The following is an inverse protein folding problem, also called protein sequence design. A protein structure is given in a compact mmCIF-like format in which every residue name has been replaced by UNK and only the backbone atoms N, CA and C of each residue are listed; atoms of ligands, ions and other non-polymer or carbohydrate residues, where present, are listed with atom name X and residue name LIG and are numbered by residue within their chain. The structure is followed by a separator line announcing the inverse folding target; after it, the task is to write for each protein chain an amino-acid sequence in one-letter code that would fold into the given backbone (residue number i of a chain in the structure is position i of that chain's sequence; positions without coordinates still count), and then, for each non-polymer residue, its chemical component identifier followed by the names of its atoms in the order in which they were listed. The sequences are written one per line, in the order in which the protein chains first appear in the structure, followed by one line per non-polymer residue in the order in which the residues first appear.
data_IF_554022670786
#
_entry.id   IF_554022670786
#
_cell.length_a   1.000
_cell.length_b   1.000
_cell.length_c   1.000
_cell.angle_alpha   90.00
_cell.angle_beta   90.00
_cell.angle_gamma   90.00
#
_symmetry.space_group_name_H-M   'P 1'
#
loop_
_entity.id
_entity.type
_entity.pdbx_description
1 polymer ?
#
# COMPACT_ATOMS: atom_id res chain seq x y z
N UNK A 1 -51.86 44.33 52.23
CA UNK A 1 -50.32 44.35 51.67
C UNK A 1 -50.47 42.73 51.80
N UNK A 2 -50.86 41.69 50.81
CA UNK A 2 -50.55 40.53 50.10
C UNK A 2 -48.60 40.10 50.51
N UNK A 3 -48.63 39.53 51.87
CA UNK A 3 -47.40 39.06 51.70
C UNK A 3 -47.49 37.73 51.03
N UNK A 4 -47.06 37.69 49.87
CA UNK A 4 -46.23 36.37 49.39
C UNK A 4 -45.29 35.61 50.18
N UNK A 5 -45.80 34.10 50.39
CA UNK A 5 -44.78 33.82 51.51
C UNK A 5 -43.56 33.12 50.26
N UNK A 6 -42.57 32.69 50.93
CA UNK A 6 -41.63 32.02 50.64
C UNK A 6 -42.11 30.59 49.83
N UNK A 7 -42.57 29.91 49.83
CA UNK A 7 -43.39 29.14 49.74
C UNK A 7 -43.95 29.03 48.43
N UNK A 8 -44.72 30.23 48.51
CA UNK A 8 -45.68 30.16 47.10
C UNK A 8 -44.73 30.93 45.92
N UNK A 9 -43.75 31.18 46.20
CA UNK A 9 -42.75 31.96 45.42
C UNK A 9 -41.70 30.69 44.68
N UNK A 10 -41.45 29.83 46.13
CA UNK A 10 -41.17 28.41 45.49
C UNK A 10 -41.63 27.57 44.49
N UNK A 11 -42.67 27.42 44.73
CA UNK A 11 -43.57 26.42 44.13
C UNK A 11 -44.01 26.92 43.03
N UNK A 12 -44.20 28.23 42.85
CA UNK A 12 -43.80 29.06 41.04
C UNK A 12 -42.68 28.85 40.69
N UNK A 13 -41.80 28.88 41.07
CA UNK A 13 -40.59 28.96 40.83
C UNK A 13 -40.32 27.30 39.99
N UNK A 14 -40.78 26.67 40.74
CA UNK A 14 -40.86 25.03 40.21
C UNK A 14 -41.84 24.80 39.10
N UNK A 15 -42.77 25.34 39.09
CA UNK A 15 -43.87 25.27 38.41
C UNK A 15 -43.43 25.97 36.53
N UNK A 16 -42.66 26.94 36.64
CA UNK A 16 -41.73 27.77 35.63
C UNK A 16 -40.63 26.58 34.99
N UNK A 17 -39.89 26.42 36.04
CA UNK A 17 -38.88 24.94 35.36
C UNK A 17 -39.59 23.68 34.89
N UNK A 18 -40.43 23.25 35.77
CA UNK A 18 -41.41 22.34 35.22
C UNK A 18 -42.00 22.48 33.74
N UNK A 19 -42.34 23.94 33.42
CA UNK A 19 -42.66 23.96 31.73
C UNK A 19 -41.66 24.11 31.16
N UNK A 20 -40.48 24.93 31.51
CA UNK A 20 -39.25 25.19 30.99
C UNK A 20 -38.98 23.53 30.23
N UNK A 21 -38.85 22.34 31.22
CA UNK A 21 -38.63 21.13 30.76
C UNK A 21 -39.13 20.18 29.87
N UNK A 22 -40.76 20.90 29.97
CA UNK A 22 -41.66 20.47 29.05
C UNK A 22 -41.18 20.79 27.58
N UNK A 23 -41.29 22.39 27.54
CA UNK A 23 -40.93 23.19 26.42
C UNK A 23 -39.80 22.24 25.79
N UNK A 24 -38.27 21.83 25.93
CA UNK A 24 -37.06 21.86 25.78
C UNK A 24 -37.62 20.38 25.19
N UNK A 25 -38.38 19.56 26.10
CA UNK A 25 -38.24 17.92 25.31
C UNK A 25 -39.52 18.14 24.11
N UNK A 26 -40.21 19.28 23.94
CA UNK A 26 -40.80 18.88 22.94
C UNK A 26 -40.60 19.47 21.59
N UNK A 27 -39.43 20.33 22.12
CA UNK A 27 -38.50 21.17 20.99
C UNK A 27 -37.28 19.75 20.55
N UNK A 28 -36.84 19.06 21.19
CA UNK A 28 -36.12 17.87 21.49
C UNK A 28 -37.02 16.96 20.15
N UNK A 29 -38.14 16.67 20.63
CA UNK A 29 -38.39 16.03 19.73
C UNK A 29 -39.16 15.90 18.30
N UNK A 30 -39.29 17.80 18.17
CA UNK A 30 -39.69 18.04 16.93
C UNK A 30 -38.65 18.54 16.09
N UNK A 31 -37.06 18.19 16.90
CA UNK A 31 -35.72 18.25 16.16
C UNK A 31 -35.54 16.62 15.38
N UNK A 32 -35.96 15.74 16.48
CA UNK A 32 -35.72 14.33 15.65
C UNK A 32 -36.77 13.72 14.36
N UNK A 33 -37.97 14.95 14.29
CA UNK A 33 -38.52 14.91 12.96
C UNK A 33 -38.05 15.55 11.76
N UNK A 34 -37.01 16.16 12.26
CA UNK A 34 -35.76 16.86 11.03
C UNK A 34 -34.78 15.96 11.01
N UNK A 35 -34.74 14.98 9.79
CA UNK A 35 -33.37 14.12 9.43
C UNK A 35 -32.95 15.13 8.50
N UNK A 36 -31.70 15.72 9.63
CA UNK A 36 -30.34 16.51 8.38
C UNK A 36 -29.03 15.93 7.96
N UNK A 37 -28.69 15.86 7.06
CA UNK A 37 -26.97 15.46 6.52
C UNK A 37 -26.13 16.28 7.91
N UNK A 38 -25.22 15.22 8.89
CA UNK A 38 -24.54 15.52 9.37
C UNK A 38 -23.07 15.97 9.40
N UNK A 39 -22.88 15.92 7.82
CA UNK A 39 -21.69 16.60 7.15
C UNK A 39 -21.89 16.61 5.70
N UNK A 40 -21.25 16.97 5.13
CA UNK A 40 -21.08 17.27 3.36
C UNK A 40 -20.38 16.14 2.73
N UNK A 41 -21.51 15.89 1.60
CA UNK A 41 -20.93 14.37 1.19
C UNK A 41 -21.90 13.82 -0.35
N UNK A 42 -21.60 12.98 -0.57
CA UNK A 42 -22.13 12.14 -1.90
C UNK A 42 -23.27 11.27 -1.39
N UNK A 43 -24.83 11.87 -1.62
CA UNK A 43 -25.33 10.39 -1.31
C UNK A 43 -25.69 9.62 -2.35
N UNK A 44 -26.44 8.45 -1.84
CA UNK A 44 -26.55 7.32 -2.62
C UNK A 44 -28.14 7.48 -2.89
N UNK A 45 -28.35 5.86 -4.03
CA UNK A 45 -29.66 6.26 -4.02
C UNK A 45 -30.57 6.15 -2.92
N UNK A 46 -32.00 6.63 -3.65
CA UNK A 46 -33.30 6.99 -2.50
C UNK A 46 -34.28 5.79 -2.98
N UNK A 47 -34.15 4.35 -2.28
CA UNK A 47 -35.00 3.79 -2.39
C UNK A 47 -36.51 3.60 -1.85
N UNK A 48 -36.85 4.97 -1.29
CA UNK A 48 -38.53 5.31 -0.68
C UNK A 48 -38.95 6.20 -1.02
N UNK A 49 -40.15 6.00 -1.02
CA UNK A 49 -41.33 7.09 -1.79
C UNK A 49 -42.12 7.72 -0.55
N UNK A 50 -42.66 8.96 -0.65
CA UNK A 50 -43.29 9.63 0.13
C UNK A 50 -44.35 8.76 0.78
N UNK A 51 -44.77 8.73 2.05
CA UNK A 51 -45.89 7.52 2.53
C UNK A 51 -45.30 6.62 3.28
N UNK A 52 -44.10 6.29 2.80
CA UNK A 52 -43.13 4.91 3.10
C UNK A 52 -43.28 4.97 4.51
N UNK A 53 -43.92 3.98 5.40
CA UNK A 53 -43.74 3.89 6.84
C UNK A 53 -42.17 3.38 7.12
N UNK A 54 -41.57 3.93 8.26
CA UNK A 54 -39.99 3.35 8.30
C UNK A 54 -40.08 3.12 9.82
N UNK A 55 -39.66 2.13 10.33
CA UNK A 55 -38.90 1.91 11.80
C UNK A 55 -37.76 2.98 12.15
N UNK A 56 -37.90 2.80 13.30
CA UNK A 56 -36.39 3.22 14.17
C UNK A 56 -35.22 2.37 13.80
N UNK A 57 -34.06 2.88 13.65
CA UNK A 57 -33.13 1.94 12.87
C UNK A 57 -33.07 1.67 11.63
N UNK A 58 -34.34 2.32 10.44
CA UNK A 58 -34.40 1.79 9.01
C UNK A 58 -33.27 2.26 8.66
N UNK A 59 -32.25 1.75 7.97
CA UNK A 59 -31.26 2.58 6.65
C UNK A 59 -32.20 3.30 6.09
N UNK A 60 -32.11 4.74 5.69
CA UNK A 60 -32.58 5.42 4.67
C UNK A 60 -31.91 6.06 3.60
N UNK A 61 -30.98 6.44 3.76
CA UNK A 61 -29.91 6.32 2.98
C UNK A 61 -28.06 6.01 2.83
N UNK A 62 -27.29 6.15 2.26
CA UNK A 62 -25.81 6.46 2.46
C UNK A 62 -25.37 7.52 2.16
N UNK A 63 -24.72 8.13 3.23
CA UNK A 63 -24.24 9.68 3.24
C UNK A 63 -22.41 9.48 2.77
N UNK A 64 -21.79 9.46 1.71
CA UNK A 64 -20.08 8.94 1.41
C UNK A 64 -19.38 10.44 1.85
N UNK A 65 -18.34 10.71 2.41
CA UNK A 65 -17.30 11.95 1.95
C UNK A 65 -16.21 10.84 1.10
N UNK A 66 -16.74 11.41 0.16
CA UNK A 66 -15.43 11.17 -0.93
C UNK A 66 -14.35 11.63 -0.81
N UNK A 67 -14.29 12.57 -1.02
CA UNK A 67 -12.69 13.61 -0.63
C UNK A 67 -11.60 13.38 -0.63
N UNK A 68 -11.25 12.20 0.23
CA UNK A 68 -10.37 11.14 0.48
C UNK A 68 -10.92 9.97 0.44
N UNK A 69 -10.34 9.10 -0.21
CA UNK A 69 -10.34 7.19 0.04
C UNK A 69 -9.01 6.66 1.28
N UNK A 70 -9.52 5.96 1.81
CA UNK A 70 -8.62 5.07 2.86
C UNK A 70 -8.89 3.59 1.82
N UNK A 71 -7.73 3.22 1.35
CA UNK A 71 -7.06 2.03 1.34
C UNK A 71 -6.38 1.41 2.55
N UNK A 72 -7.07 -0.10 3.01
CA UNK A 72 -6.39 -0.88 4.08
C UNK A 72 -5.55 -1.82 3.03
N UNK A 73 -4.26 -1.63 3.10
CA UNK A 73 -3.16 -3.19 2.75
C UNK A 73 -2.75 -3.44 3.68
N UNK A 74 -2.87 -5.29 3.27
CA UNK A 74 -1.83 -6.09 4.50
C UNK A 74 -0.53 -6.43 3.39
N UNK A 75 0.34 -6.09 4.43
CA UNK A 75 1.89 -6.33 3.68
C UNK A 75 2.68 -7.20 4.84
N UNK A 76 3.20 -8.65 4.32
CA UNK A 76 4.08 -9.49 5.34
C UNK A 76 4.96 -8.54 6.15
N UNK A 77 5.06 -8.91 7.42
CA UNK A 77 5.94 -8.90 8.29
C UNK A 77 7.28 -8.42 8.16
N UNK A 78 8.30 -8.92 6.91
CA UNK A 78 9.67 -8.65 6.64
C UNK A 78 9.83 -7.68 6.16
N UNK A 79 8.95 -7.01 5.51
CA UNK A 79 8.82 -5.67 5.29
C UNK A 79 8.43 -4.33 6.28
N UNK A 80 8.90 -4.78 7.50
CA UNK A 80 7.84 -3.73 8.71
C UNK A 80 9.01 -2.79 8.65
N UNK A 81 10.51 -3.24 8.82
CA UNK A 81 11.66 -2.44 8.72
C UNK A 81 11.78 -1.13 7.99
N UNK A 82 11.31 -1.63 6.52
CA UNK A 82 11.23 -0.26 4.89
C UNK A 82 9.98 0.05 5.30
N UNK A 83 8.99 0.17 5.84
CA UNK A 83 7.39 0.77 5.71
C UNK A 83 7.87 2.03 7.08
N UNK A 84 7.12 3.48 6.47
CA UNK A 84 7.28 4.50 7.20
C UNK A 84 6.03 4.84 7.05
N UNK A 85 5.17 5.71 7.75
CA UNK A 85 4.25 6.88 7.73
C UNK A 85 5.08 8.09 6.86
N UNK A 86 3.82 8.51 5.71
CA UNK A 86 4.56 9.41 4.88
C UNK A 86 4.82 9.10 3.26
N UNK A 87 4.80 7.35 3.58
CA UNK A 87 5.22 6.83 2.23
C UNK A 87 4.57 7.09 1.11
N UNK A 88 4.99 7.21 0.00
CA UNK A 88 3.93 7.03 -1.61
C UNK A 88 3.88 5.81 -2.11
N UNK A 89 2.46 5.69 -2.27
CA UNK A 89 1.90 3.80 -3.05
C UNK A 89 1.54 4.84 -4.58
N UNK A 90 1.76 4.46 -5.43
CA UNK A 90 1.18 3.85 -6.29
C UNK A 90 -0.05 3.04 -6.53
N UNK A 91 -0.97 3.32 -6.97
CA UNK A 91 -1.71 2.40 -7.43
C UNK A 91 -2.48 2.74 -8.34
N UNK A 92 -3.30 1.59 -9.05
CA UNK A 92 -3.66 1.07 -10.50
C UNK A 92 -5.61 0.91 -10.25
N UNK A 93 -6.24 1.25 -10.98
CA UNK A 93 -7.88 0.41 -10.93
C UNK A 93 -7.87 -0.02 -12.58
N UNK A 94 -8.86 -1.31 -12.40
CA UNK A 94 -9.25 -1.54 -14.20
C UNK A 94 -10.39 -0.42 -14.56
N UNK A 95 -11.04 -0.34 -13.27
CA UNK A 95 -12.26 0.66 -13.81
C UNK A 95 -11.71 1.89 -14.60
N UNK A 96 -9.95 2.76 -14.59
CA UNK A 96 -9.70 3.60 -14.93
C UNK A 96 -8.44 3.29 -15.88
N UNK A 97 -8.61 2.21 -16.81
CA UNK A 97 -7.64 1.84 -17.80
C UNK A 97 -6.32 2.97 -17.74
N UNK A 98 -5.50 3.16 -17.65
CA UNK A 98 -4.28 3.89 -18.04
C UNK A 98 -4.06 5.34 -17.26
N UNK A 99 -4.86 5.21 -15.76
CA UNK A 99 -4.81 6.63 -14.78
C UNK A 99 -4.34 6.09 -13.45
N UNK A 100 -3.07 6.38 -13.12
CA UNK A 100 -2.52 5.92 -12.12
C UNK A 100 -2.97 7.32 -10.61
N UNK A 101 -3.08 6.33 -9.53
CA UNK A 101 -3.08 6.81 -8.60
C UNK A 101 -2.34 6.93 -7.16
N UNK A 102 -1.97 8.66 -6.51
CA UNK A 102 -0.75 8.29 -5.91
C UNK A 102 -1.08 8.66 -4.39
N UNK A 103 -1.17 7.51 -3.53
CA UNK A 103 -1.45 7.82 -2.17
C UNK A 103 -0.46 7.79 -1.13
N UNK A 104 -0.49 8.52 0.33
CA UNK A 104 0.21 8.04 0.74
C UNK A 104 0.17 7.58 2.24
N UNK A 105 0.74 6.72 2.51
CA UNK A 105 0.97 5.71 3.71
C UNK A 105 0.51 6.76 5.67
N UNK A 106 -0.72 6.61 5.98
CA UNK A 106 -1.17 7.50 6.93
C UNK A 106 -0.85 6.81 8.33
N UNK A 107 -1.03 5.51 8.04
CA UNK A 107 -1.01 4.62 9.56
C UNK A 107 -0.76 3.30 9.18
N UNK A 108 -0.44 3.26 10.18
CA UNK A 108 0.60 1.15 10.23
C UNK A 108 0.06 0.61 11.25
N UNK A 109 -0.71 -0.54 11.49
CA UNK A 109 -0.90 -1.33 12.50
C UNK A 109 -0.11 -1.22 13.40
N UNK A 110 -0.36 -1.55 14.72
CA UNK A 110 0.60 -1.61 16.01
C UNK A 110 0.82 -3.43 15.75
N UNK A 111 -0.13 -3.97 15.35
CA UNK A 111 -0.16 -5.48 15.81
C UNK A 111 -0.27 -5.88 14.35
N UNK A 112 0.38 -7.29 14.47
CA UNK A 112 0.79 -8.04 13.53
C UNK A 112 -0.45 -9.33 13.16
N UNK A 113 -1.06 -9.95 12.29
CA UNK A 113 -2.04 -10.83 12.45
C UNK A 113 -1.38 -12.51 12.32
N UNK A 114 -1.26 -13.16 13.69
CA UNK A 114 -0.88 -14.46 14.07
C UNK A 114 -1.24 -15.24 13.21
N UNK A 115 -2.07 -15.65 12.43
CA UNK A 115 -2.79 -15.93 11.14
C UNK A 115 -1.98 -15.76 9.58
N UNK A 116 -1.93 -14.26 9.40
CA UNK A 116 -1.33 -14.34 8.22
C UNK A 116 0.38 -13.77 8.12
N UNK A 117 0.40 -13.88 9.29
CA UNK A 117 2.20 -12.87 8.85
C UNK A 117 2.08 -11.88 8.58
N UNK A 118 0.74 -10.77 8.28
CA UNK A 118 0.54 -9.92 7.50
C UNK A 118 0.20 -8.47 8.65
N UNK A 119 0.89 -7.19 8.64
CA UNK A 119 0.51 -6.33 9.33
C UNK A 119 -0.23 -5.05 7.99
N UNK A 120 -1.24 -4.63 8.60
CA UNK A 120 -2.16 -3.52 8.01
C UNK A 120 -2.01 -2.27 7.74
N UNK A 121 -1.60 -1.72 6.92
CA UNK A 121 -0.85 -0.21 6.16
C UNK A 121 -2.38 0.69 6.06
N UNK A 122 -2.56 1.81 6.34
CA UNK A 122 -3.71 2.93 5.46
C UNK A 122 -2.78 3.26 4.40
N UNK A 123 -3.63 3.62 3.73
CA UNK A 123 -3.01 4.50 3.06
C UNK A 123 -4.11 5.36 2.69
N UNK A 124 -4.13 6.69 1.75
CA UNK A 124 -4.96 8.15 1.48
C UNK A 124 -4.85 8.40 0.40
N UNK A 125 -5.72 8.55 -0.48
CA UNK A 125 -5.66 9.53 -1.76
C UNK A 125 -6.79 10.19 -1.06
N UNK A 126 -6.53 10.73 -2.40
CA UNK A 126 -6.92 12.42 -2.72
C UNK A 126 -8.03 12.03 -3.99
N UNK A 127 -9.07 12.57 -3.59
CA UNK A 127 -10.23 11.80 -4.70
C UNK A 127 -10.96 13.56 -5.37
N UNK A 128 -10.47 14.40 -5.86
CA UNK A 128 -10.64 15.77 -6.30
C UNK A 128 -11.96 15.25 -7.16
N UNK A 129 -11.55 14.43 -7.97
CA UNK A 129 -12.51 14.38 -9.24
C UNK A 129 -13.90 12.83 -8.89
N UNK A 130 -13.79 12.63 -7.92
CA UNK A 130 -14.72 11.47 -7.63
C UNK A 130 -14.51 10.27 -8.76
N UNK A 131 -12.93 10.07 -9.16
CA UNK A 131 -13.08 8.73 -9.53
C UNK A 131 -12.53 7.38 -8.74
N UNK A 132 -12.27 7.80 -7.41
CA UNK A 132 -12.52 6.14 -6.50
C UNK A 132 -13.91 6.32 -5.75
N UNK A 133 -14.41 5.62 -5.57
CA UNK A 133 -15.64 5.00 -5.21
C UNK A 133 -15.15 4.09 -4.08
N UNK A 134 -15.79 3.80 -2.91
CA UNK A 134 -16.40 2.72 -2.04
C UNK A 134 -16.17 1.54 -2.47
N UNK A 135 -15.51 0.02 -2.20
CA UNK A 135 -15.51 -1.10 -3.05
C UNK A 135 -14.94 -1.28 -4.08
N UNK A 136 -14.11 -0.11 -4.62
CA UNK A 136 -13.31 -0.39 -6.09
C UNK A 136 -12.10 -1.16 -5.81
N UNK A 137 -11.68 -2.34 -6.62
CA UNK A 137 -10.46 -3.04 -6.65
C UNK A 137 -9.11 -2.11 -7.11
N UNK A 138 -8.20 -2.18 -6.07
CA UNK A 138 -6.92 -1.42 -6.46
C UNK A 138 -5.89 -2.49 -6.71
N UNK A 139 -4.58 -2.30 -7.32
CA UNK A 139 -3.69 -2.83 -7.62
C UNK A 139 -2.76 -2.04 -6.93
N UNK A 140 -1.98 -1.89 -5.60
CA UNK A 140 -1.16 -0.47 -4.90
C UNK A 140 0.25 -1.56 -5.17
N UNK A 141 1.17 -0.45 -5.30
CA UNK A 141 2.21 -0.52 -5.85
C UNK A 141 3.53 0.27 -4.46
N UNK A 142 4.28 0.06 -3.57
CA UNK A 142 4.96 0.21 -2.86
C UNK A 142 6.34 -0.13 -3.12
N UNK A 143 7.10 1.09 -3.64
CA UNK A 143 8.57 1.56 -3.51
C UNK A 143 9.47 1.34 -2.54
N UNK A 144 9.72 0.54 -2.36
CA UNK A 144 10.70 0.68 -1.29
C UNK A 144 11.97 1.01 -1.68
N UNK A 145 13.26 1.51 -0.55
CA UNK A 145 14.56 2.22 -0.88
C UNK A 145 15.16 0.75 -1.55
N UNK A 146 15.93 1.62 -2.26
CA UNK A 146 16.72 0.50 -3.10
C UNK A 146 18.12 0.46 -2.34
N UNK A 147 17.88 -1.14 -1.93
CA UNK A 147 19.32 -1.58 -1.43
C UNK A 147 20.51 -2.17 -2.51
N UNK A 148 21.34 -1.33 -1.20
CA UNK A 148 22.49 -2.03 -2.49
C UNK A 148 23.11 -3.32 -2.28
N UNK A 149 22.99 -4.30 -3.07
CA UNK A 149 23.16 -5.59 -2.97
C UNK A 149 23.95 -7.00 -3.67
N UNK A 150 25.06 -7.45 -3.86
CA UNK A 150 25.63 -8.10 -4.74
C UNK A 150 24.20 -8.54 -5.54
N UNK A 151 24.33 -8.81 -6.82
CA UNK A 151 23.77 -9.36 -7.53
C UNK A 151 24.52 -10.34 -8.33
N UNK A 152 24.37 -11.53 -8.59
CA UNK A 152 24.96 -12.80 -9.13
C UNK A 152 24.29 -13.48 -10.40
N UNK A 153 24.56 -13.96 -11.45
CA UNK A 153 24.39 -14.71 -12.15
C UNK A 153 24.17 -16.20 -11.46
N UNK A 154 22.12 -16.68 -11.67
CA UNK A 154 22.06 -18.02 -11.30
C UNK A 154 22.81 -18.83 -12.03
N UNK A 155 23.55 -18.51 -12.95
CA UNK A 155 24.80 -19.99 -13.08
C UNK A 155 25.65 -20.06 -12.72
N UNK A 156 25.89 -18.91 -11.29
CA UNK A 156 27.00 -18.94 -10.29
C UNK A 156 26.94 -19.54 -9.19
N UNK A 157 25.60 -20.28 -9.06
CA UNK A 157 25.11 -20.85 -7.88
C UNK A 157 25.28 -22.37 -7.98
N UNK A 158 25.51 -23.14 -6.81
CA UNK A 158 25.69 -24.35 -6.61
C UNK A 158 24.72 -24.72 -5.79
N UNK A 159 24.25 -25.62 -6.15
CA UNK A 159 22.73 -26.46 -5.15
C UNK A 159 23.73 -28.01 -4.29
N UNK A 160 23.82 -27.43 -3.14
CA UNK A 160 23.97 -28.91 -2.42
C UNK A 160 22.76 -29.12 -1.03
N UNK A 161 21.98 -29.97 -1.18
CA UNK A 161 20.91 -30.05 -0.81
C UNK A 161 19.84 -28.75 -0.48
N UNK A 162 20.19 -28.52 0.62
CA UNK A 162 19.14 -27.16 1.02
C UNK A 162 19.96 -26.19 0.79
N UNK A 163 21.32 -26.41 0.96
CA UNK A 163 22.62 -25.05 0.90
C UNK A 163 22.35 -24.06 -0.83
N UNK A 164 22.93 -23.40 -0.60
CA UNK A 164 23.17 -22.55 -1.75
C UNK A 164 24.78 -22.26 -1.25
N UNK A 165 25.37 -22.47 -2.43
CA UNK A 165 26.91 -22.20 -2.78
C UNK A 165 27.51 -21.12 -3.38
N UNK A 166 28.58 -20.49 -3.84
CA UNK A 166 28.85 -19.50 -4.89
C UNK A 166 30.65 -19.98 -4.72
N UNK A 167 31.38 -19.85 -5.16
CA UNK A 167 32.80 -19.80 -5.31
C UNK A 167 33.58 -18.43 -5.33
N UNK A 168 33.70 -17.73 -4.46
CA UNK A 168 34.60 -16.60 -4.51
C UNK A 168 36.60 -16.86 -4.92
N UNK A 169 36.44 -15.80 -5.27
CA UNK A 169 37.69 -16.40 -5.74
C UNK A 169 38.90 -15.18 -4.51
N UNK A 170 40.00 -15.74 -3.91
CA UNK A 170 40.35 -15.05 -3.43
C UNK A 170 41.53 -14.36 -3.93
N UNK A 171 42.78 -13.33 -3.11
CA UNK A 171 44.02 -12.74 -3.51
C UNK A 171 44.56 -13.86 -4.01
N UNK A 172 44.69 -14.93 -3.81
CA UNK A 172 45.51 -15.89 -4.33
C UNK A 172 45.58 -16.75 -5.55
N UNK A 173 43.97 -16.24 -6.20
CA UNK A 173 43.61 -16.75 -7.15
C UNK A 173 43.19 -18.28 -7.46
N UNK A 174 42.15 -18.61 -5.88
CA UNK A 174 42.12 -19.69 -5.36
C UNK A 174 40.92 -19.17 -5.34
N UNK A 175 39.86 -20.76 -5.60
CA UNK A 175 38.45 -20.58 -5.98
C UNK A 175 38.52 -21.08 -4.20
N UNK A 176 37.47 -20.26 -3.38
CA UNK A 176 37.32 -20.48 -2.09
C UNK A 176 35.18 -20.41 -1.95
N UNK A 177 35.09 -21.96 -1.50
CA UNK A 177 33.84 -22.48 -1.43
C UNK A 177 32.92 -21.43 -0.51
N UNK A 178 31.46 -20.46 -0.49
CA UNK A 178 31.24 -19.79 0.21
C UNK A 178 29.79 -20.05 0.35
N UNK A 179 29.41 -20.12 1.65
CA UNK A 179 27.87 -20.62 1.84
C UNK A 179 27.40 -19.33 1.57
N UNK A 180 26.05 -19.20 0.64
CA UNK A 180 25.53 -17.67 0.76
C UNK A 180 23.43 -17.91 0.75
N UNK A 181 23.34 -16.66 1.55
CA UNK A 181 21.76 -16.25 1.54
C UNK A 181 21.05 -15.77 0.30
N UNK A 182 20.23 -16.43 -0.29
CA UNK A 182 19.21 -15.83 -1.51
C UNK A 182 18.65 -15.12 -1.22
N UNK A 183 18.39 -14.10 -1.54
CA UNK A 183 17.18 -12.72 -1.74
C UNK A 183 16.51 -13.17 -3.17
N UNK A 184 16.22 -12.04 -3.61
CA UNK A 184 14.89 -11.65 -4.30
C UNK A 184 15.74 -12.28 -5.79
N UNK A 185 15.07 -12.74 -6.86
CA UNK A 185 15.45 -13.52 -8.29
C UNK A 185 14.86 -11.72 -9.14
N UNK A 186 15.90 -11.51 -10.13
CA UNK A 186 15.76 -10.35 -10.96
C UNK A 186 15.93 -11.19 -11.96
N UNK A 187 15.17 -11.42 -12.72
CA UNK A 187 15.36 -11.94 -14.56
C UNK A 187 16.04 -13.54 -14.32
N UNK A 188 17.51 -13.71 -14.84
CA UNK A 188 19.02 -14.08 -15.07
C UNK A 188 19.75 -14.31 -13.95
N UNK A 189 19.36 -13.49 -12.76
CA UNK A 189 20.46 -12.61 -11.74
C UNK A 189 19.39 -13.27 -10.37
N UNK A 190 20.79 -12.91 -9.34
CA UNK A 190 19.90 -13.39 -7.41
C UNK A 190 20.41 -12.40 -6.98
N UNK A 191 19.67 -12.22 -6.37
CA UNK A 191 20.22 -10.65 -5.17
C UNK A 191 20.59 -11.97 -3.79
N UNK A 192 22.25 -11.59 -3.22
CA UNK A 192 22.81 -12.01 -2.22
C UNK A 192 22.66 -11.15 -0.92
N UNK A 193 22.12 -11.73 -0.28
CA UNK A 193 21.54 -10.95 0.92
C UNK A 193 22.98 -11.45 1.91
N UNK A 194 23.49 -12.34 2.13
CA UNK A 194 24.65 -12.64 2.55
C UNK A 194 25.34 -13.76 2.29
N UNK A 195 27.19 -13.65 2.65
CA UNK A 195 27.70 -14.58 2.21
C UNK A 195 29.31 -14.33 0.89
N UNK A 196 28.41 -12.62 0.12
CA UNK A 196 29.33 -12.02 -0.69
C UNK A 196 29.37 -10.67 -0.47
N UNK A 197 30.33 -10.08 -0.17
CA UNK A 197 30.50 -8.62 -0.67
C UNK A 197 30.19 -7.97 -1.95
N UNK A 198 29.75 -6.69 -2.03
CA UNK A 198 30.24 -6.38 -3.20
C UNK A 198 31.74 -5.89 -3.54
N UNK A 199 32.07 -6.10 -5.09
CA UNK A 199 33.52 -5.95 -5.42
C UNK A 199 34.13 -7.81 -5.33
N UNK A 200 33.86 -8.59 -4.77
CA UNK A 200 34.10 -9.92 -4.90
C UNK A 200 33.85 -10.22 -5.84
N UNK A 201 35.10 -11.30 -6.41
CA UNK A 201 35.41 -11.88 -7.59
C UNK A 201 34.69 -13.51 -7.73
N UNK A 202 34.07 -13.72 -8.22
CA UNK A 202 33.00 -15.38 -8.03
C UNK A 202 33.18 -15.58 -9.96
N UNK A 203 33.27 -17.20 -9.26
CA UNK A 203 33.45 -18.07 -10.60
C UNK A 203 31.43 -18.57 -10.95
N UNK A 204 32.01 -18.30 -12.44
CA UNK A 204 30.07 -17.95 -13.22
C UNK A 204 30.01 -19.10 -14.29
N UNK A 205 31.49 -19.98 -14.23
CA UNK A 205 31.61 -21.26 -15.40
C UNK A 205 32.35 -22.18 -15.22
N UNK A 206 31.97 -23.34 -15.45
CA UNK A 206 32.85 -24.08 -14.86
C UNK A 206 32.73 -24.82 -13.35
N UNK A 207 31.75 -24.50 -12.83
CA UNK A 207 31.10 -24.96 -11.49
C UNK A 207 30.94 -26.01 -10.82
N UNK A 208 30.65 -27.20 -12.14
CA UNK A 208 30.42 -28.59 -12.05
C UNK A 208 31.87 -29.18 -11.43
N UNK A 209 32.80 -28.86 -11.91
CA UNK A 209 34.52 -29.63 -11.67
C UNK A 209 35.12 -28.35 -10.39
N UNK A 210 34.73 -27.07 -9.70
CA UNK A 210 34.95 -26.68 -8.79
C UNK A 210 35.14 -27.49 -7.65
N UNK A 211 35.95 -26.81 -6.92
CA UNK A 211 35.90 -27.46 -5.75
C UNK A 211 37.13 -26.63 -4.35
N UNK A 212 36.87 -26.25 -3.62
CA UNK A 212 37.87 -25.33 -2.46
C UNK A 212 39.24 -25.43 -2.61
N UNK A 213 39.87 -24.48 -3.11
CA UNK A 213 41.54 -24.42 -2.99
C UNK A 213 41.63 -24.57 -4.64
N UNK A 214 40.73 -24.73 -5.37
CA UNK A 214 40.94 -25.01 -7.02
C UNK A 214 42.16 -23.89 -7.61
N UNK A 215 42.58 -23.90 -7.76
CA UNK A 215 43.43 -22.46 -8.52
C UNK A 215 42.57 -22.12 -10.32
N UNK A 216 41.88 -21.12 -10.28
CA UNK A 216 41.14 -20.79 -11.02
C UNK A 216 41.99 -19.87 -12.08
N UNK A 217 41.70 -19.79 -13.26
CA UNK A 217 42.58 -18.55 -14.19
C UNK A 217 40.95 -17.94 -14.91
N UNK A 218 41.22 -16.58 -14.88
CA UNK A 218 40.42 -15.36 -15.40
C UNK A 218 40.37 -15.56 -16.78
N UNK A 219 39.13 -15.91 -16.92
CA UNK A 219 39.00 -15.39 -18.73
C UNK A 219 38.23 -14.21 -18.66
N UNK A 220 38.54 -13.16 -19.18
CA UNK A 220 38.14 -11.96 -19.33
C UNK A 220 37.15 -12.13 -20.33
N UNK A 221 35.76 -12.12 -20.17
CA UNK A 221 34.53 -12.33 -21.14
C UNK A 221 34.57 -10.31 -21.23
N UNK A 222 34.26 -9.99 -22.45
CA UNK A 222 34.07 -8.64 -22.44
C UNK A 222 32.74 -8.26 -22.83
N UNK A 223 32.55 -7.18 -21.52
CA UNK A 223 31.65 -6.62 -21.62
C UNK A 223 30.64 -6.74 -20.57
N UNK A 224 30.35 -5.87 -19.43
CA UNK A 224 29.10 -5.31 -18.73
C UNK A 224 29.26 -5.18 -17.90
N UNK A 225 29.98 -4.03 -16.71
CA UNK A 225 29.53 -3.85 -15.36
C UNK A 225 28.09 -2.93 -15.70
N UNK A 226 27.49 -3.43 -15.42
CA UNK A 226 25.63 -2.69 -15.36
C UNK A 226 25.42 -2.25 -13.73
N UNK A 227 26.04 -1.13 -13.38
CA UNK A 227 25.04 -0.75 -12.34
C UNK A 227 23.93 -0.40 -12.54
N UNK A 228 23.47 -0.98 -11.67
CA UNK A 228 21.46 -1.43 -11.55
C UNK A 228 20.82 0.42 -11.69
N UNK A 229 21.11 1.44 -12.86
CA UNK A 229 20.48 2.77 -12.51
C UNK A 229 18.42 1.81 -12.41
N UNK A 230 17.92 2.31 -11.61
CA UNK A 230 16.84 2.21 -11.18
C UNK A 230 16.26 3.34 -11.53
N UNK A 231 15.98 3.45 -13.19
CA UNK A 231 14.98 4.98 -13.95
C UNK A 231 14.70 4.36 -15.06
N UNK A 232 13.41 3.53 -14.81
CA UNK A 232 12.88 2.63 -15.92
C UNK A 232 11.75 4.16 -16.81
N UNK A 233 13.12 4.78 -17.63
CA UNK A 233 12.14 5.78 -18.61
C UNK A 233 11.85 4.83 -19.93
N UNK A 234 10.84 4.07 -19.90
CA UNK A 234 10.20 3.72 -21.11
C UNK A 234 10.25 5.03 -22.19
N UNK A 235 11.42 4.85 -23.43
CA UNK A 235 11.01 6.37 -24.32
C UNK A 235 10.29 4.99 -25.30
N UNK A 236 8.86 5.76 -25.83
CA UNK A 236 8.52 5.63 -26.91
C UNK A 236 9.05 6.00 -28.54
N UNK A 237 9.34 5.22 -28.88
CA UNK A 237 10.15 5.30 -30.19
C UNK A 237 9.48 5.02 -30.96
N UNK A 238 8.47 6.14 -31.72
CA UNK A 238 7.49 6.40 -33.01
C UNK A 238 8.63 5.86 -34.15
N UNK A 239 7.93 5.01 -34.78
CA UNK A 239 8.44 4.67 -36.07
C UNK A 239 7.37 4.88 -37.12
N UNK A 240 7.51 6.11 -37.83
CA UNK A 240 7.08 6.79 -39.10
C UNK A 240 7.06 5.47 -40.54
N UNK A 241 6.07 4.71 -40.32
CA UNK A 241 5.94 3.71 -41.44
C UNK A 241 5.78 4.77 -42.84
N UNK A 242 6.33 4.88 -43.79
CA UNK A 242 6.31 5.36 -44.93
C UNK A 242 5.34 4.60 -45.85
N UNK A 243 4.66 5.11 -46.80
CA UNK A 243 3.13 4.75 -47.73
C UNK A 243 3.74 4.21 -48.56
N UNK A 244 4.00 3.31 -48.74
CA UNK A 244 3.85 3.01 -50.79
C UNK A 244 2.84 1.85 -51.30
N UNK A 245 1.72 3.25 -52.56
CA UNK A 245 1.38 2.97 -53.15
C UNK A 245 1.68 1.76 -54.55
N UNK A 246 0.56 1.54 -54.62
CA UNK A 246 0.53 0.99 -56.19
C UNK A 246 -0.37 -0.59 -55.80
N UNK A 247 -2.13 -0.12 -56.42
CA UNK A 247 -2.32 -0.33 -57.56
C UNK A 247 -2.16 -1.95 -58.69
N UNK A 248 -3.61 -2.33 -58.25
CA UNK A 248 -4.66 -2.81 -59.19
C UNK A 248 -5.94 -3.89 -58.40
#
# INVERSE_FOLDING_TARGET
RNAITQTEIDAQKASVEIAEARLDAAKANLADLHIAAPFAGTVGFIDFSRGKMVSAGSELLTLDDLSVMELDLQVPERYLSMLSVGMEVGATTSAWSGMGFVGKVTGIDTRISAETLNLRIRIEFDNPENHLKPGMLMNASLAFPAIEAPIIPVQALEYSGTKRFVYVIDEDNKAKRQEVLLGAHVENEVVIESGVEIGDKIVVQGIVNMRDGVEVKEIVAPGKVKTADASGEQGVNGSQGKAAKEAN
#
